data_IF_411184288331
#
_entry.id   IF_411184288331
#
_cell.length_a   1.000
_cell.length_b   1.000
_cell.length_c   1.000
_cell.angle_alpha   90.00
_cell.angle_beta   90.00
_cell.angle_gamma   90.00
#
_symmetry.space_group_name_H-M   'P 1'
#
loop_
_entity.id
_entity.type
_entity.pdbx_description
1 polymer ?
#
# COMPACT_ATOMS: atom_id res chain seq x y z
N UNK A 1 24.53 25.85 -4.23
CA UNK A 1 24.14 25.02 -3.10
C UNK A 1 25.28 24.29 -3.19
N UNK A 2 25.52 23.49 -1.69
CA UNK A 2 26.40 22.73 -1.91
C UNK A 2 26.65 21.55 -1.19
N UNK A 3 26.44 20.57 -1.00
CA UNK A 3 26.74 19.33 0.40
C UNK A 3 27.59 18.26 -0.37
N UNK A 4 28.16 17.18 0.90
CA UNK A 4 28.46 16.03 1.04
C UNK A 4 27.69 15.33 1.71
N UNK A 5 27.29 14.21 1.50
CA UNK A 5 27.07 13.24 2.16
C UNK A 5 27.47 10.92 1.96
N UNK A 6 26.94 10.59 2.75
CA UNK A 6 27.52 9.49 2.62
C UNK A 6 26.40 8.71 1.67
N UNK A 7 26.86 7.76 0.33
CA UNK A 7 26.44 7.71 -0.73
C UNK A 7 25.49 6.70 -0.52
N UNK A 8 25.17 5.94 -0.02
CA UNK A 8 24.35 4.62 0.64
C UNK A 8 23.01 5.36 1.66
N UNK A 9 22.90 5.85 2.42
CA UNK A 9 22.29 6.94 3.13
C UNK A 9 21.37 7.65 2.42
N UNK A 10 22.22 8.51 0.99
CA UNK A 10 21.32 9.22 0.01
C UNK A 10 20.83 8.35 -1.14
N UNK A 11 21.38 7.51 -1.68
CA UNK A 11 20.63 6.54 -2.29
C UNK A 11 18.96 6.37 -1.79
N UNK A 12 19.21 5.73 -0.40
CA UNK A 12 18.21 5.05 0.16
C UNK A 12 16.82 6.48 0.91
N UNK A 13 17.42 7.80 0.93
CA UNK A 13 16.55 8.64 1.40
C UNK A 13 16.32 9.01 -0.34
N UNK A 14 16.76 9.19 -1.41
CA UNK A 14 16.00 9.47 -2.96
C UNK A 14 15.31 8.13 -3.36
N UNK A 15 15.62 7.32 -3.24
CA UNK A 15 14.27 5.82 -3.12
C UNK A 15 13.13 6.42 -2.83
N UNK A 16 13.38 6.63 -1.14
CA UNK A 16 12.03 6.67 -0.49
C UNK A 16 11.16 7.94 -1.25
N UNK A 17 12.34 9.24 -1.01
CA UNK A 17 11.33 10.50 -1.48
C UNK A 17 10.47 10.40 -3.24
N UNK A 18 11.23 9.63 -4.17
CA UNK A 18 10.87 9.42 -5.41
C UNK A 18 9.63 8.39 -5.63
N UNK A 19 9.17 8.06 -4.50
CA UNK A 19 8.20 6.71 -4.68
C UNK A 19 7.14 7.72 -5.41
N UNK A 20 6.43 8.95 -4.43
CA UNK A 20 5.72 10.02 -4.32
C UNK A 20 5.43 11.21 -5.54
N UNK A 21 7.04 11.29 -6.29
CA UNK A 21 7.18 11.89 -7.22
C UNK A 21 5.42 11.55 -8.53
N UNK A 22 5.42 12.93 -9.07
CA UNK A 22 4.38 12.40 -10.28
C UNK A 22 4.53 11.86 -11.11
N UNK A 23 3.84 10.62 -11.45
CA UNK A 23 3.93 9.95 -13.13
C UNK A 23 2.95 9.67 -13.92
N UNK A 24 1.96 10.60 -13.86
CA UNK A 24 0.87 10.34 -14.24
C UNK A 24 1.06 12.03 -15.54
N UNK A 25 0.49 11.47 -16.85
CA UNK A 25 0.29 12.49 -17.49
C UNK A 25 -0.57 13.53 -17.69
N UNK A 26 -0.07 14.89 -17.09
CA UNK A 26 -1.02 15.80 -16.09
C UNK A 26 -0.57 16.38 -15.23
N UNK A 27 0.12 15.38 -14.79
CA UNK A 27 0.74 16.38 -13.72
C UNK A 27 1.78 17.49 -14.18
N UNK A 28 1.97 18.85 -13.04
CA UNK A 28 2.58 19.90 -12.80
C UNK A 28 4.25 19.06 -13.69
N UNK A 29 5.01 19.89 -14.23
CA UNK A 29 6.61 18.63 -14.65
C UNK A 29 7.52 18.72 -13.89
N UNK A 30 7.12 20.20 -12.78
CA UNK A 30 8.05 20.14 -11.72
C UNK A 30 8.05 19.17 -10.56
N UNK A 31 6.57 18.50 -10.31
CA UNK A 31 6.46 17.31 -9.26
C UNK A 31 6.87 16.04 -10.24
N UNK A 32 7.32 16.08 -11.05
CA UNK A 32 7.66 14.73 -11.83
C UNK A 32 9.36 14.24 -10.91
N UNK A 33 10.24 15.05 -10.11
CA UNK A 33 11.12 15.55 -9.96
C UNK A 33 11.65 15.60 -8.30
N UNK A 34 12.66 15.91 -7.42
CA UNK A 34 12.98 15.84 -6.39
C UNK A 34 13.16 17.13 -5.54
N UNK A 35 12.28 17.33 -4.66
CA UNK A 35 13.01 19.04 -4.64
C UNK A 35 13.86 18.75 -2.94
N UNK A 36 15.06 19.16 -3.64
CA UNK A 36 16.15 19.05 -2.35
C UNK A 36 16.45 20.25 -1.49
N UNK A 37 16.44 20.57 -0.40
CA UNK A 37 16.36 21.27 0.52
C UNK A 37 17.87 21.57 1.16
N UNK A 38 18.95 21.71 1.11
CA UNK A 38 19.80 22.05 1.81
C UNK A 38 20.22 22.54 3.37
N UNK A 39 20.70 22.95 4.63
CA UNK A 39 20.41 23.52 5.22
C UNK A 39 21.94 23.59 6.58
N UNK A 40 21.13 24.19 7.96
CA UNK A 40 22.28 23.78 9.11
C UNK A 40 22.07 22.00 9.17
N UNK A 41 20.49 21.28 9.39
CA UNK A 41 20.48 20.15 9.73
C UNK A 41 20.51 19.09 8.97
N UNK A 42 20.91 19.39 7.60
CA UNK A 42 21.48 18.31 6.66
C UNK A 42 20.67 18.85 5.59
N UNK A 43 20.33 17.66 4.58
CA UNK A 43 19.28 17.48 3.25
C UNK A 43 17.66 17.37 3.91
N UNK A 44 16.91 18.52 3.65
CA UNK A 44 15.17 17.59 3.03
C UNK A 44 15.12 16.92 1.68
N UNK A 45 14.83 15.77 1.73
CA UNK A 45 14.32 15.05 -0.18
C UNK A 45 12.86 14.99 0.05
N UNK A 46 12.29 15.88 -0.90
CA UNK A 46 10.81 15.58 -1.10
C UNK A 46 10.30 15.08 -2.21
N UNK A 47 9.41 14.35 -2.13
CA UNK A 47 8.72 14.05 -3.38
C UNK A 47 7.40 14.07 -2.98
N UNK A 48 6.59 14.65 -4.26
CA UNK A 48 4.92 14.83 -4.02
C UNK A 48 4.33 14.88 -5.34
N UNK A 49 2.98 14.35 -5.07
CA UNK A 49 2.10 14.79 -6.23
C UNK A 49 1.11 15.15 -6.14
N UNK A 50 1.16 16.15 -4.86
CA UNK A 50 -0.35 17.14 -4.19
C UNK A 50 -0.97 16.65 -3.48
N UNK A 51 -1.14 14.59 -3.91
CA UNK A 51 -2.22 13.77 -3.15
C UNK A 51 -1.21 13.07 -2.11
N UNK A 52 -0.11 13.00 -2.19
CA UNK A 52 0.93 12.41 -1.07
C UNK A 52 2.10 13.15 -0.78
N UNK A 53 2.91 13.23 0.02
CA UNK A 53 4.39 13.63 0.06
C UNK A 53 5.06 13.10 1.10
N UNK A 54 6.31 12.79 0.61
CA UNK A 54 6.98 12.11 1.37
C UNK A 54 8.70 12.93 1.44
N UNK A 55 8.53 13.07 2.86
CA UNK A 55 9.71 13.33 3.46
C UNK A 55 11.06 13.15 3.49
N UNK A 56 12.16 12.77 3.59
CA UNK A 56 13.30 12.32 3.78
C UNK A 56 13.97 13.42 4.87
N UNK A 57 14.61 13.15 6.10
CA UNK A 57 16.30 13.87 6.14
C UNK A 57 16.71 13.06 6.22
N UNK A 58 18.28 13.99 5.59
CA UNK A 58 19.58 13.15 5.57
C UNK A 58 20.38 13.75 6.48
N UNK A 59 21.34 13.34 7.39
CA UNK A 59 22.48 13.85 7.57
C UNK A 59 24.06 13.91 6.39
N UNK A 60 24.07 15.69 6.60
CA UNK A 60 24.90 16.01 5.53
C UNK A 60 25.65 17.11 5.79
N UNK A 61 27.22 17.49 5.17
CA UNK A 61 27.91 18.41 5.63
C UNK A 61 27.69 19.55 4.42
N UNK A 62 26.62 20.33 4.54
CA UNK A 62 26.21 21.30 3.94
C UNK A 62 27.53 22.71 4.09
N UNK A 63 28.27 23.00 2.72
CA UNK A 63 29.05 24.05 2.72
C UNK A 63 27.88 25.18 2.41
N UNK A 64 27.04 25.04 1.14
CA UNK A 64 26.29 26.09 0.88
C UNK A 64 24.47 25.63 1.34
N UNK A 65 24.29 26.38 2.09
CA UNK A 65 22.41 26.41 1.59
C UNK A 65 22.13 26.31 0.24
N UNK A 66 20.57 25.89 0.29
CA UNK A 66 20.14 26.51 -0.81
C UNK A 66 19.12 25.29 -1.14
N UNK A 67 18.17 25.55 -2.16
CA UNK A 67 17.05 24.55 -2.55
C UNK A 67 17.19 24.31 -4.49
N UNK A 68 16.63 23.23 -4.81
CA UNK A 68 17.23 22.89 -5.82
C UNK A 68 16.17 21.91 -6.28
N UNK A 69 15.72 21.49 -7.32
CA UNK A 69 14.66 20.49 -8.04
C UNK A 69 15.66 19.79 -8.73
N UNK A 70 15.87 19.01 -8.58
CA UNK A 70 16.55 17.67 -9.23
C UNK A 70 16.09 16.49 -9.88
N UNK A 71 16.35 16.67 -11.22
CA UNK A 71 15.23 15.40 -11.77
C UNK A 71 15.76 13.83 -11.42
N UNK A 72 14.31 12.97 -11.26
CA UNK A 72 14.19 11.90 -10.67
C UNK A 72 15.40 10.76 -10.88
N UNK A 73 16.40 10.99 -12.39
CA UNK A 73 17.45 10.58 -12.86
C UNK A 73 18.10 10.40 -11.79
N UNK A 74 18.52 10.87 -10.86
CA UNK A 74 19.55 11.10 -9.57
C UNK A 74 19.40 9.58 -8.95
N UNK A 75 18.81 9.33 -8.85
CA UNK A 75 18.39 8.15 -8.05
C UNK A 75 18.65 6.99 -8.79
N UNK A 76 18.68 6.46 -9.82
CA UNK A 76 19.67 5.54 -10.77
C UNK A 76 20.77 6.27 -10.63
N UNK A 77 21.28 7.75 -10.57
CA UNK A 77 22.92 7.48 -11.28
C UNK A 77 23.49 7.58 -9.59
N UNK A 78 23.01 7.75 -8.48
CA UNK A 78 22.99 7.74 -6.93
C UNK A 78 23.39 6.84 -6.52
N UNK A 79 22.48 5.27 -7.10
CA UNK A 79 22.23 3.71 -6.85
C UNK A 79 23.71 3.19 -7.81
N UNK A 80 24.22 3.87 -8.45
CA UNK A 80 25.35 3.01 -9.52
C UNK A 80 26.54 3.46 -9.15
N UNK A 81 26.65 5.05 -8.51
CA UNK A 81 27.96 5.48 -8.16
C UNK A 81 28.74 4.77 -6.88
N UNK A 82 29.95 4.25 -7.23
CA UNK A 82 31.18 4.00 -6.24
C UNK A 82 31.98 5.03 -5.49
N UNK A 83 32.21 4.06 -4.45
CA UNK A 83 32.56 5.11 -3.24
C UNK A 83 31.34 5.68 -2.24
N UNK A 84 32.24 6.05 -1.33
CA UNK A 84 31.46 6.04 0.13
C UNK A 84 30.84 7.26 0.04
N UNK A 85 31.03 8.56 -0.56
CA UNK A 85 30.67 9.53 -0.27
C UNK A 85 30.32 10.41 -1.92
N UNK A 86 29.28 11.22 -1.73
CA UNK A 86 28.85 12.06 -2.92
C UNK A 86 28.84 13.64 -2.67
N UNK A 87 29.40 14.16 -3.38
CA UNK A 87 29.48 15.79 -3.56
C UNK A 87 28.07 16.03 -4.43
N UNK A 88 27.61 16.95 -4.27
CA UNK A 88 26.46 17.81 -4.77
C UNK A 88 27.29 19.28 -4.98
N UNK A 89 27.13 20.06 -6.25
CA UNK A 89 27.16 21.41 -6.21
C UNK A 89 26.28 22.01 -7.42
N UNK A 90 25.74 22.54 -7.09
CA UNK A 90 24.69 23.33 -7.68
C UNK A 90 24.93 25.03 -7.89
N UNK A 91 25.07 24.82 -9.56
CA UNK A 91 25.33 26.68 -10.18
C UNK A 91 24.46 26.57 -11.03
N UNK A 92 23.74 27.71 -10.83
CA UNK A 92 22.60 28.21 -11.90
C UNK A 92 21.68 27.21 -11.92
N UNK A 93 21.30 26.48 -13.33
CA UNK A 93 20.41 25.60 -13.70
C UNK A 93 21.23 24.47 -13.90
N UNK A 94 22.06 23.59 -13.40
CA UNK A 94 23.10 22.65 -13.34
C UNK A 94 23.18 22.26 -11.88
N UNK A 95 22.98 20.54 -11.79
CA UNK A 95 23.68 20.10 -10.47
C UNK A 95 24.86 19.25 -11.26
N UNK A 96 25.75 19.35 -10.07
CA UNK A 96 27.15 18.41 -10.67
C UNK A 96 27.23 17.29 -9.77
N UNK A 97 27.40 16.34 -9.98
CA UNK A 97 27.41 15.07 -8.60
C UNK A 97 28.40 14.12 -8.67
N UNK A 98 29.65 14.47 -8.18
CA UNK A 98 30.48 13.57 -8.34
C UNK A 98 30.76 12.24 -6.80
N UNK A 99 31.24 11.04 -7.32
CA UNK A 99 31.77 10.40 -6.17
C UNK A 99 32.80 9.88 -7.07
N UNK A 100 34.07 9.35 -6.16
CA UNK A 100 35.32 8.84 -6.77
C UNK A 100 35.97 9.49 -7.97
N UNK A 101 35.96 8.39 -9.22
CA UNK A 101 36.45 9.39 -10.39
C UNK A 101 35.35 9.05 -11.51
N UNK A 102 34.19 9.55 -11.16
CA UNK A 102 32.80 9.75 -11.57
C UNK A 102 32.74 10.65 -11.11
N UNK A 103 31.91 11.80 -12.76
CA UNK A 103 31.03 13.10 -12.38
C UNK A 103 30.59 12.84 -13.21
N UNK A 104 29.15 13.68 -13.04
CA UNK A 104 27.81 13.39 -14.33
C UNK A 104 27.33 15.01 -13.55
N UNK A 105 26.39 15.92 -15.03
CA UNK A 105 25.44 16.65 -14.44
C UNK A 105 24.47 16.58 -14.88
N UNK A 106 23.67 17.33 -14.11
CA UNK A 106 21.47 17.00 -14.61
C UNK A 106 21.08 18.64 -14.57
N UNK A 107 20.39 19.01 -15.39
CA UNK A 107 19.81 19.91 -15.60
C UNK A 107 18.46 20.35 -14.35
N UNK A 108 18.51 21.51 -14.26
CA UNK A 108 17.43 21.32 -12.98
C UNK A 108 16.23 22.00 -13.60
N UNK A 109 15.14 21.86 -12.67
CA UNK A 109 14.12 22.67 -12.82
C UNK A 109 13.75 23.86 -11.83
N UNK A 110 13.30 24.81 -12.05
CA UNK A 110 13.18 26.14 -11.28
C UNK A 110 12.68 25.85 -10.14
N UNK A 111 13.36 26.24 -8.85
CA UNK A 111 12.79 25.95 -7.92
C UNK A 111 11.25 26.29 -7.47
N UNK A 112 10.93 27.91 -7.95
CA UNK A 112 10.32 28.76 -7.42
C UNK A 112 9.00 28.20 -8.30
N UNK A 113 9.42 27.33 -9.37
CA UNK A 113 8.20 26.32 -10.08
C UNK A 113 7.38 25.14 -9.57
N UNK A 114 7.92 24.74 -8.11
CA UNK A 114 7.83 23.79 -6.94
C UNK A 114 6.63 24.72 -5.98
N UNK A 115 5.39 23.32 -6.03
CA UNK A 115 4.54 24.22 -5.72
C UNK A 115 4.85 24.21 -3.71
N UNK A 116 4.26 25.07 -3.19
CA UNK A 116 4.16 25.41 -1.50
C UNK A 116 3.76 24.09 -1.06
N UNK A 117 4.27 23.58 -0.18
CA UNK A 117 4.05 22.41 0.65
C UNK A 117 3.66 22.77 1.75
N UNK A 118 2.13 22.45 2.06
CA UNK A 118 2.04 22.72 4.10
C UNK A 118 2.69 22.21 4.95
N UNK A 119 3.47 22.43 5.98
CA UNK A 119 4.17 22.32 7.27
C UNK A 119 3.26 21.27 7.47
N UNK A 120 4.36 20.16 7.44
CA UNK A 120 3.81 19.19 8.77
C UNK A 120 3.73 18.93 10.50
N UNK A 121 3.34 20.32 10.76
CA UNK A 121 3.35 20.62 11.77
C UNK A 121 1.72 19.87 12.84
N UNK A 122 2.12 19.98 14.11
CA UNK A 122 0.99 19.49 15.07
C UNK A 122 1.37 18.02 15.53
N UNK A 123 0.47 17.53 16.45
CA UNK A 123 0.49 16.79 17.93
C UNK A 123 0.25 15.62 16.94
N UNK A 124 0.73 14.43 17.34
CA UNK A 124 -0.05 13.15 16.66
C UNK A 124 -0.24 12.14 18.22
N UNK A 125 -1.19 11.00 17.49
CA UNK A 125 -1.47 9.62 18.87
C UNK A 125 -0.58 9.06 18.35
N UNK A 126 0.63 7.94 19.18
CA UNK A 126 1.51 7.35 18.84
C UNK A 126 0.86 5.78 18.70
N UNK A 127 1.60 5.10 17.78
CA UNK A 127 0.88 3.55 17.45
C UNK A 127 2.45 2.98 17.44
N UNK A 128 2.10 1.12 17.54
CA UNK A 128 2.92 0.69 17.46
C UNK A 128 3.00 0.62 15.17
N UNK A 129 4.15 0.52 14.98
CA UNK A 129 4.59 0.46 13.93
C UNK A 129 4.64 -0.69 12.51
N UNK A 130 4.95 -1.96 14.33
CA UNK A 130 4.59 -2.92 13.57
C UNK A 130 3.16 -3.73 13.30
N UNK A 131 2.20 -3.83 14.00
CA UNK A 131 0.80 -3.94 14.44
C UNK A 131 0.26 -3.03 13.22
N UNK A 132 0.37 -1.39 13.09
CA UNK A 132 0.06 -0.60 11.77
C UNK A 132 0.26 -1.12 10.68
N UNK A 133 1.09 -1.63 10.42
CA UNK A 133 1.92 -1.83 8.99
C UNK A 133 0.87 -3.15 8.53
N UNK A 134 1.21 -4.26 10.04
CA UNK A 134 0.50 -5.63 9.85
C UNK A 134 -0.90 -5.12 8.79
N UNK A 135 -1.81 -4.50 9.79
CA UNK A 135 -3.41 -3.98 9.31
C UNK A 135 -3.47 -2.92 8.22
N UNK A 136 -2.19 -2.20 7.71
CA UNK A 136 -2.46 -1.82 6.07
C UNK A 136 -2.05 -2.80 5.04
N UNK A 137 -0.57 -3.73 5.35
CA UNK A 137 -0.83 -4.78 4.79
C UNK A 137 -2.06 -5.47 4.26
N UNK A 138 -3.24 -5.50 5.32
CA UNK A 138 -4.47 -6.45 5.15
C UNK A 138 -5.29 -5.69 4.35
N UNK A 139 -5.42 -4.31 4.52
CA UNK A 139 -6.65 -3.47 4.03
C UNK A 139 -6.17 -2.91 3.06
N UNK A 140 -5.27 -2.29 3.27
CA UNK A 140 -4.94 -1.55 1.62
C UNK A 140 -5.17 -1.95 0.63
N UNK A 141 -4.54 -3.17 -0.04
CA UNK A 141 -4.80 -4.37 -0.98
C UNK A 141 -6.29 -3.99 -1.27
N UNK A 142 -7.46 -3.87 -0.77
CA UNK A 142 -8.61 -3.47 -1.11
C UNK A 142 -9.51 -2.38 -1.87
N UNK A 143 -8.25 -1.64 -1.69
CA UNK A 143 -8.70 -0.47 -2.46
C UNK A 143 -9.22 -0.49 -3.56
N UNK A 144 -9.98 0.36 -4.42
CA UNK A 144 -10.06 0.44 -5.68
C UNK A 144 -9.21 1.43 -6.33
N UNK A 145 -8.57 1.02 -7.21
CA UNK A 145 -7.66 1.72 -8.13
C UNK A 145 -8.36 2.72 -9.21
N UNK A 146 -9.64 2.64 -9.06
CA UNK A 146 -10.55 3.26 -10.00
C UNK A 146 -10.76 4.74 -9.62
N UNK A 147 -9.51 5.78 -10.13
CA UNK A 147 -9.83 7.37 -10.12
C UNK A 147 -11.08 7.61 -10.16
N UNK A 148 -12.22 7.62 -10.87
CA UNK A 148 -13.48 7.70 -11.51
C UNK A 148 -14.25 7.59 -10.28
N UNK A 149 -13.90 6.74 -8.84
CA UNK A 149 -15.03 6.38 -7.61
C UNK A 149 -14.12 6.92 -6.67
N UNK A 150 -13.41 8.08 -6.09
CA UNK A 150 -12.77 8.56 -5.30
C UNK A 150 -12.88 8.12 -4.12
N UNK A 151 -14.20 7.71 -3.57
CA UNK A 151 -14.07 7.43 -2.62
C UNK A 151 -13.40 5.75 -1.85
N UNK A 152 -13.91 4.96 -3.17
CA UNK A 152 -13.26 3.20 -2.95
C UNK A 152 -11.82 3.73 -3.01
N UNK A 153 -11.18 4.84 -3.56
CA UNK A 153 -9.54 4.81 -3.79
C UNK A 153 -8.98 4.70 -1.97
N UNK A 154 -9.71 5.07 -1.26
CA UNK A 154 -9.20 5.62 0.10
C UNK A 154 -9.22 4.24 1.22
N UNK A 155 -8.83 4.34 2.50
CA UNK A 155 -9.07 3.30 3.59
C UNK A 155 -10.33 4.05 4.19
N UNK A 156 -10.79 3.62 5.08
CA UNK A 156 -11.76 4.36 5.86
C UNK A 156 -11.43 3.67 7.28
N UNK A 157 -10.67 4.78 8.16
CA UNK A 157 -10.73 4.59 9.40
C UNK A 157 -11.29 4.82 10.14
N UNK A 158 -12.21 4.35 11.08
CA UNK A 158 -12.99 4.71 12.35
C UNK A 158 -12.78 4.06 13.73
N UNK A 159 -13.12 4.83 15.03
CA UNK A 159 -13.46 4.43 16.36
C UNK A 159 -14.18 3.27 16.35
N UNK A 160 -13.39 2.37 16.63
CA UNK A 160 -14.31 0.61 17.11
C UNK A 160 -13.69 0.33 18.18
N UNK A 161 -14.95 0.31 19.26
CA UNK A 161 -14.44 0.19 20.76
C UNK A 161 -13.64 1.18 20.86
N UNK A 162 -12.22 0.07 21.83
CA UNK A 162 -11.45 0.97 22.49
C UNK A 162 -9.95 1.29 21.38
N UNK A 163 -10.45 0.97 20.10
CA UNK A 163 -9.46 0.89 18.85
C UNK A 163 -9.71 1.42 17.91
N UNK A 164 -9.28 0.85 16.83
CA UNK A 164 -9.24 1.89 15.31
C UNK A 164 -9.77 0.37 14.43
N UNK A 165 -11.11 1.18 13.27
CA UNK A 165 -11.14 -0.09 12.16
C UNK A 165 -10.80 0.43 10.85
N UNK A 166 -10.06 -0.13 10.27
CA UNK A 166 -9.43 -0.06 9.37
C UNK A 166 -10.27 -0.84 8.06
N UNK A 167 -10.92 0.17 7.00
CA UNK A 167 -11.69 -0.42 6.11
C UNK A 167 -11.29 -0.39 4.12
N UNK A 168 -11.64 -1.15 3.89
CA UNK A 168 -11.09 -0.33 2.04
C UNK A 168 -12.16 -1.67 1.72
N UNK A 169 -12.64 -1.50 0.49
CA UNK A 169 -13.32 -1.74 -0.54
C UNK A 169 -13.20 -1.53 -1.78
N UNK A 170 -13.37 -1.79 -3.20
CA UNK A 170 -13.37 -1.98 -4.63
C UNK A 170 -14.56 -2.14 -4.84
N UNK A 171 -15.39 -2.74 -4.23
CA UNK A 171 -16.86 -3.04 -4.54
C UNK A 171 -17.02 -4.31 -5.14
N UNK A 172 -16.25 -5.36 -5.11
CA UNK A 172 -15.88 -6.74 -5.65
C UNK A 172 -15.41 -7.52 -4.84
N UNK A 173 -14.16 -6.90 -3.44
CA UNK A 173 -14.30 -7.40 -1.95
C UNK A 173 -13.83 -6.28 -1.35
N UNK A 174 -14.21 -6.43 0.40
CA UNK A 174 -13.98 -5.60 1.43
C UNK A 174 -13.19 -6.28 2.13
N UNK A 175 -11.96 -5.43 2.46
CA UNK A 175 -11.00 -5.81 3.93
C UNK A 175 -11.54 -4.97 5.42
N UNK A 176 -11.52 -5.56 6.27
CA UNK A 176 -11.79 -5.00 7.32
C UNK A 176 -10.52 -5.27 8.54
N UNK A 177 -9.98 -4.50 9.22
CA UNK A 177 -8.90 -4.75 10.12
C UNK A 177 -9.19 -3.96 11.59
N UNK A 178 -9.49 -4.77 12.80
CA UNK A 178 -9.34 -3.70 14.13
C UNK A 178 -8.07 -4.25 14.71
N UNK A 179 -7.73 -2.78 14.95
CA UNK A 179 -6.61 -2.51 15.77
C UNK A 179 -6.70 -1.94 17.68
N UNK A 180 -6.57 -2.66 18.36
CA UNK A 180 -7.46 -2.70 19.43
C UNK A 180 -6.27 -1.40 20.38
N UNK A 181 -6.40 -0.81 21.23
CA UNK A 181 -5.79 -0.07 22.05
C UNK A 181 -4.89 0.98 21.28
N UNK A 182 -6.03 1.57 19.87
CA UNK A 182 -5.37 2.73 19.11
C UNK A 182 -6.52 4.02 19.30
N UNK A 183 -6.68 4.97 19.85
CA UNK A 183 -7.10 6.02 20.42
C UNK A 183 -7.26 7.15 19.73
N UNK A 184 -6.66 7.43 18.45
CA UNK A 184 -6.77 8.24 17.48
C UNK A 184 -8.03 8.98 16.91
N UNK A 185 -9.36 8.28 17.35
CA UNK A 185 -10.84 9.12 16.58
C UNK A 185 -11.60 9.17 17.42
N UNK A 186 -12.74 9.98 17.44
CA UNK A 186 -13.69 9.98 18.42
C UNK A 186 -14.67 8.85 18.07
N UNK A 187 -15.65 8.88 19.30
CA UNK A 187 -16.52 7.49 18.81
C UNK A 187 -17.83 8.27 17.25
N UNK A 188 -18.16 7.60 16.57
CA UNK A 188 -18.86 8.28 15.01
C UNK A 188 -17.87 9.03 14.47
N UNK A 189 -16.91 9.44 15.02
CA UNK A 189 -15.83 9.75 13.43
C UNK A 189 -15.12 8.48 12.45
N UNK A 190 -14.88 9.37 11.43
CA UNK A 190 -15.13 8.40 10.10
C UNK A 190 -13.72 9.46 9.28
N UNK A 191 -12.82 8.97 8.74
CA UNK A 191 -12.03 9.78 8.26
C UNK A 191 -10.93 8.59 6.72
N UNK A 192 -11.41 9.02 5.61
CA UNK A 192 -11.31 8.49 4.61
C UNK A 192 -9.98 8.60 4.05
N UNK A 193 -8.94 8.44 4.44
CA UNK A 193 -7.28 8.29 3.59
C UNK A 193 -7.13 7.68 2.59
N UNK A 194 -6.42 8.26 1.57
CA UNK A 194 -6.01 7.72 0.33
C UNK A 194 -5.25 6.46 0.20
N UNK A 195 -4.93 5.79 -0.20
CA UNK A 195 -4.75 4.19 0.15
C UNK A 195 -3.38 3.90 -0.30
N UNK A 196 -3.06 5.16 -1.47
CA UNK A 196 -1.42 5.30 -2.03
C UNK A 196 -0.72 5.51 -1.19
N UNK A 197 -1.15 6.66 -0.47
CA UNK A 197 -0.65 7.22 0.97
C UNK A 197 -0.15 6.24 2.37
N UNK A 198 -1.04 5.69 2.33
CA UNK A 198 -1.03 4.33 3.61
C UNK A 198 -0.16 3.28 2.98
N UNK A 199 -0.30 3.04 1.76
CA UNK A 199 0.84 2.08 1.35
C UNK A 199 2.02 2.27 1.36
N UNK A 200 2.54 3.96 0.86
CA UNK A 200 3.53 3.98 1.57
C UNK A 200 4.01 4.32 3.25
N UNK A 201 2.95 4.53 4.33
CA UNK A 201 2.84 5.02 5.72
C UNK A 201 3.72 2.97 5.75
N UNK A 202 3.00 2.12 5.05
CA UNK A 202 3.05 0.57 5.48
C UNK A 202 4.81 -0.40 5.17
N UNK A 203 4.88 0.93 4.05
CA UNK A 203 6.41 0.37 3.46
C UNK A 203 7.55 1.27 5.11
N UNK A 204 7.48 2.50 5.18
CA UNK A 204 8.46 3.22 5.92
C UNK A 204 8.33 3.24 7.32
N UNK A 205 7.04 1.86 7.55
CA UNK A 205 6.77 2.16 9.47
C UNK A 205 8.28 1.61 9.73
N UNK A 206 8.82 0.47 9.65
CA UNK A 206 9.75 0.10 10.27
C UNK A 206 9.57 -0.66 11.95
N UNK A 207 10.76 -0.44 12.61
CA UNK A 207 10.08 -0.68 13.69
C UNK A 207 9.70 0.68 14.90
N UNK A 208 9.46 0.30 16.03
CA UNK A 208 9.39 0.89 17.51
C UNK A 208 7.63 1.96 16.94
N UNK A 209 7.37 3.37 17.10
CA UNK A 209 6.29 3.86 17.21
C UNK A 209 6.10 4.69 15.73
N UNK A 210 4.99 4.63 15.32
CA UNK A 210 4.27 5.94 14.25
C UNK A 210 3.83 7.02 14.85
N UNK A 211 3.65 7.88 14.60
CA UNK A 211 3.03 9.21 15.11
C UNK A 211 2.33 9.47 13.84
N UNK A 212 0.49 9.93 14.23
CA UNK A 212 -0.26 9.77 13.58
C UNK A 212 -0.63 11.24 14.02
N UNK A 213 -0.67 12.11 13.18
CA UNK A 213 -1.25 13.76 12.73
C UNK A 213 -2.51 13.88 12.07
N UNK A 214 -3.76 13.63 12.76
CA UNK A 214 -4.74 14.10 11.86
C UNK A 214 -4.92 15.32 11.61
N UNK A 215 -5.46 16.23 10.83
CA UNK A 215 -5.66 17.61 10.36
C UNK A 215 -6.60 17.62 9.59
N UNK A 216 -7.24 18.60 9.36
CA UNK A 216 -8.55 19.20 8.75
C UNK A 216 -8.93 18.51 7.00
N UNK A 217 -7.40 18.45 6.28
CA UNK A 217 -7.71 17.73 4.78
C UNK A 217 -6.20 16.88 4.58
N UNK A 218 -5.78 16.42 5.57
CA UNK A 218 -4.91 15.21 5.25
C UNK A 218 -4.09 14.83 6.76
N UNK A 219 -3.62 13.90 7.24
CA UNK A 219 -2.97 13.36 7.69
C UNK A 219 -1.35 12.88 7.46
N UNK A 220 -0.61 13.35 8.64
CA UNK A 220 0.70 13.16 8.30
C UNK A 220 1.21 11.90 9.34
N UNK A 221 1.98 11.06 8.54
CA UNK A 221 2.79 10.20 9.63
C UNK A 221 4.36 10.19 9.42
N UNK A 222 4.49 10.26 11.24
CA UNK A 222 5.82 10.42 11.31
C UNK A 222 6.25 9.36 11.47
N UNK A 223 7.74 8.40 10.47
CA UNK A 223 8.17 7.31 11.12
C UNK A 223 9.89 7.54 11.37
N UNK A 224 10.76 6.24 12.38
CA UNK A 224 12.04 6.44 11.97
C UNK A 224 12.16 6.86 10.70
N UNK A 225 12.11 6.77 9.34
CA UNK A 225 12.53 6.77 8.45
C UNK A 225 12.21 8.08 7.63
N UNK A 226 10.94 9.00 7.44
CA UNK A 226 10.41 9.50 6.59
C UNK A 226 9.00 10.48 7.59
N UNK A 227 8.72 11.16 6.99
CA UNK A 227 7.02 11.97 6.99
C UNK A 227 6.54 11.57 5.80
N UNK A 228 5.54 10.84 5.75
CA UNK A 228 4.31 10.75 4.69
C UNK A 228 2.76 11.73 5.23
N UNK A 229 2.79 12.62 4.54
CA UNK A 229 1.55 13.25 4.39
C UNK A 229 0.62 12.76 3.01
N UNK A 230 -0.51 12.43 3.83
CA UNK A 230 -1.39 12.06 2.95
C UNK A 230 -3.03 12.87 2.85
N UNK A 231 -3.35 13.21 1.68
CA UNK A 231 -4.69 13.59 1.28
C UNK A 231 -5.65 12.99 2.14
N UNK A 232 -6.59 13.93 2.67
CA UNK A 232 -8.68 13.17 3.41
C UNK A 232 -9.00 12.99 1.64
N UNK A 233 -10.31 11.93 1.90
CA UNK A 233 -10.95 11.76 0.51
C UNK A 233 -12.39 12.53 1.41
N UNK A 234 -12.73 13.47 0.58
CA UNK A 234 -14.36 13.91 0.69
C UNK A 234 -15.28 13.42 0.90
N UNK A 235 -16.34 12.76 1.61
CA UNK A 235 -17.46 11.84 0.62
C UNK A 235 -17.86 10.62 1.78
N UNK A 236 -18.59 10.33 1.39
CA UNK A 236 -19.30 9.47 2.29
C UNK A 236 -18.69 7.70 2.36
N UNK A 237 -18.27 6.78 2.95
CA UNK A 237 -17.83 5.67 2.36
C UNK A 237 -19.31 4.71 2.59
N UNK A 238 -19.11 3.68 1.61
CA UNK A 238 -20.15 2.82 1.69
C UNK A 238 -20.95 2.09 3.00
N UNK A 239 -21.88 1.88 3.65
CA UNK A 239 -22.07 1.24 4.37
C UNK A 239 -21.74 -0.67 3.47
N UNK A 240 -20.83 -0.75 4.30
CA UNK A 240 -20.43 -1.99 4.17
C UNK A 240 -20.77 -2.81 5.37
N UNK A 241 -21.41 -2.72 6.39
CA UNK A 241 -21.58 -3.82 7.19
C UNK A 241 -22.75 -4.48 7.09
N UNK A 242 -23.79 -3.55 6.15
CA UNK A 242 -25.05 -4.83 5.85
C UNK A 242 -24.47 -5.47 4.58
N UNK A 243 -23.22 -5.55 4.29
CA UNK A 243 -22.39 -6.56 3.01
C UNK A 243 -21.87 -7.92 3.49
N UNK A 244 -21.61 -7.68 5.13
CA UNK A 244 -20.89 -9.07 6.05
C UNK A 244 -22.57 -10.25 6.02
N UNK A 245 -22.23 -11.15 5.97
CA UNK A 245 -23.04 -12.14 6.23
C UNK A 245 -23.22 -12.13 7.52
N UNK A 246 -24.20 -12.62 8.32
CA UNK A 246 -24.02 -12.80 10.06
C UNK A 246 -23.85 -14.46 10.42
N UNK A 247 -23.71 -15.29 9.19
CA UNK A 247 -23.20 -16.89 9.39
C UNK A 247 -23.16 -17.19 7.95
N UNK A 248 -22.69 -18.40 8.31
CA UNK A 248 -21.89 -18.92 6.94
C UNK A 248 -22.27 -20.86 7.52
N UNK A 249 -23.08 -21.28 6.45
CA UNK A 249 -23.45 -23.16 6.26
C UNK A 249 -22.18 -23.70 6.09
N UNK A 250 -21.64 -22.98 5.35
CA UNK A 250 -20.33 -23.87 4.75
C UNK A 250 -18.93 -23.06 5.20
N UNK A 251 -18.05 -24.12 5.85
CA UNK A 251 -16.61 -23.75 6.17
C UNK A 251 -15.97 -24.71 5.38
N UNK A 252 -14.53 -24.05 4.79
CA UNK A 252 -13.44 -24.49 4.39
C UNK A 252 -12.07 -24.16 5.13
N UNK A 253 -11.28 -25.18 5.94
CA UNK A 253 -10.01 -25.06 6.76
C UNK A 253 -8.90 -25.30 5.51
N UNK A 254 -7.70 -24.60 5.16
CA UNK A 254 -6.97 -25.08 3.85
C UNK A 254 -5.62 -24.57 4.65
N UNK A 255 -4.32 -25.26 4.47
CA UNK A 255 -3.08 -24.60 4.41
C UNK A 255 -2.99 -23.07 3.87
N UNK A 256 -2.25 -22.19 3.86
CA UNK A 256 -2.16 -20.92 3.77
C UNK A 256 -1.16 -21.34 2.33
N UNK A 257 -0.10 -21.98 2.62
CA UNK A 257 1.05 -21.69 1.56
C UNK A 257 0.39 -22.55 0.49
N UNK A 258 -0.06 -23.83 0.70
CA UNK A 258 -0.27 -24.46 -0.16
C UNK A 258 -1.42 -23.81 -1.00
N UNK A 259 -2.37 -23.34 -0.55
CA UNK A 259 -3.33 -22.78 -1.00
C UNK A 259 -3.01 -21.74 -2.06
N UNK A 260 -2.15 -20.95 -1.71
CA UNK A 260 -1.42 -19.62 -2.16
C UNK A 260 -0.70 -20.06 -3.85
N UNK A 261 -0.30 -21.57 -3.09
CA UNK A 261 1.07 -21.80 -4.12
C UNK A 261 -0.12 -22.59 -5.33
N UNK A 262 -1.01 -23.33 -5.12
CA UNK A 262 -1.90 -23.78 -6.03
C UNK A 262 -2.94 -22.50 -6.46
N UNK A 263 -3.19 -21.64 -6.37
CA UNK A 263 -3.46 -20.65 -6.92
C UNK A 263 -2.47 -20.16 -7.66
N UNK A 264 -1.10 -20.15 -7.33
CA UNK A 264 -0.28 -19.25 -8.30
C UNK A 264 0.03 -20.33 -9.52
N UNK A 265 0.11 -22.06 -9.42
CA UNK A 265 -0.14 -22.67 -10.41
C UNK A 265 -1.32 -22.76 -11.17
N UNK A 266 -2.51 -22.56 -10.45
CA UNK A 266 -3.95 -22.52 -11.53
C UNK A 266 -3.84 -21.71 -12.65
N UNK A 267 -3.20 -20.07 -11.52
CA UNK A 267 -3.96 -19.14 -12.61
C UNK A 267 -2.95 -18.90 -14.13
N UNK A 268 -1.76 -19.55 -14.33
CA UNK A 268 -1.47 -19.55 -14.88
C UNK A 268 -1.97 -19.89 -16.76
N UNK A 269 -2.73 -21.04 -16.43
CA UNK A 269 -3.92 -20.88 -17.83
C UNK A 269 -4.97 -19.56 -18.12
N UNK A 270 -4.64 -18.80 -17.17
CA UNK A 270 -6.02 -17.35 -17.15
C UNK A 270 -5.23 -16.44 -17.24
N UNK A 271 -3.76 -16.30 -17.24
CA UNK A 271 -2.93 -14.86 -17.47
C UNK A 271 -3.37 -13.99 -18.51
N UNK A 272 -3.28 -12.82 -18.29
CA UNK A 272 -3.82 -11.61 -19.08
C UNK A 272 -5.35 -11.45 -20.07
N UNK A 273 -6.21 -12.14 -18.70
CA UNK A 273 -8.14 -12.62 -19.24
C UNK A 273 -8.53 -11.69 -18.04
N UNK A 274 -9.14 -10.49 -18.63
CA UNK A 274 -9.92 -9.45 -17.70
C UNK A 274 -11.18 -10.08 -17.12
N UNK A 275 -11.69 -11.41 -17.61
CA UNK A 275 -12.53 -12.64 -17.39
C UNK A 275 -12.38 -13.61 -16.59
N UNK A 276 -10.74 -14.00 -16.36
CA UNK A 276 -10.30 -14.93 -15.86
C UNK A 276 -11.05 -15.21 -14.31
N UNK A 277 -11.38 -16.65 -14.13
CA UNK A 277 -12.32 -17.01 -13.07
C UNK A 277 -11.76 -18.56 -12.45
N UNK A 278 -11.40 -19.01 -11.03
CA UNK A 278 -10.86 -20.09 -10.52
C UNK A 278 -12.01 -20.54 -9.90
N UNK A 279 -12.45 -21.31 -10.18
CA UNK A 279 -13.34 -22.70 -9.24
C UNK A 279 -13.25 -23.08 -8.19
N UNK A 280 -13.16 -23.44 -6.86
CA UNK A 280 -13.09 -23.92 -5.98
C UNK A 280 -14.49 -25.10 -5.82
N UNK A 281 -13.77 -26.30 -5.49
CA UNK A 281 -14.92 -27.33 -5.81
C UNK A 281 -14.90 -27.89 -4.11
N UNK A 282 -15.75 -27.56 -2.74
CA UNK A 282 -15.39 -28.06 -1.61
C UNK A 282 -16.17 -29.22 -1.43
N UNK A 283 -15.67 -30.04 -1.14
CA UNK A 283 -16.52 -31.55 -0.28
C UNK A 283 -16.06 -32.01 0.60
N UNK A 284 -16.14 -33.27 1.00
CA UNK A 284 -15.48 -33.58 2.25
C UNK A 284 -14.39 -34.45 1.43
N UNK A 285 -13.68 -34.57 0.26
CA UNK A 285 -12.57 -35.05 0.14
C UNK A 285 -11.82 -34.07 -0.59
N UNK A 286 -11.90 -33.27 0.09
CA UNK A 286 -11.41 -31.48 0.54
C UNK A 286 -11.52 -30.29 -1.01
N UNK A 287 -10.42 -29.54 -1.14
CA UNK A 287 -10.50 -28.85 -2.29
C UNK A 287 -9.86 -28.89 -3.97
N UNK A 288 -10.72 -28.39 -4.27
CA UNK A 288 -10.32 -28.94 -5.82
C UNK A 288 -10.43 -27.21 -6.47
N UNK A 289 -9.01 -27.13 -6.85
CA UNK A 289 -8.67 -25.78 -7.42
C UNK A 289 -9.10 -26.04 -9.13
N UNK A 290 -9.90 -25.45 -10.35
CA UNK A 290 -9.65 -25.92 -11.49
C UNK A 290 -10.04 -24.31 -12.17
N UNK A 291 -9.36 -23.86 -13.28
CA UNK A 291 -9.41 -23.31 -14.35
C UNK A 291 -9.43 -23.69 -15.71
N UNK A 292 -10.08 -22.91 -16.51
CA UNK A 292 -10.62 -23.19 -17.90
C UNK A 292 -10.30 -21.88 -18.80
N UNK A 293 -9.19 -22.32 -19.53
CA UNK A 293 -9.58 -20.99 -20.72
C UNK A 293 -9.27 -22.11 -21.92
N UNK A 294 -10.53 -21.64 -23.24
CA UNK A 294 -10.74 -22.09 -24.38
C UNK A 294 -9.72 -22.60 -25.72
N UNK A 295 -9.08 -21.11 -25.78
CA UNK A 295 -7.78 -21.52 -26.38
C UNK A 295 -6.35 -21.58 -25.87
N UNK A 296 -6.40 -22.21 -24.60
CA UNK A 296 -5.18 -22.22 -23.57
C UNK A 296 -5.08 -23.92 -23.31
N UNK A 297 -6.22 -24.26 -22.67
CA UNK A 297 -6.83 -25.28 -22.10
C UNK A 297 -7.12 -25.21 -20.87
N UNK A 298 -6.86 -26.24 -19.47
CA UNK A 298 -6.82 -26.52 -18.43
C UNK A 298 -6.30 -26.63 -17.43
N UNK A 299 -6.28 -25.77 -16.31
CA UNK A 299 -5.37 -26.33 -15.03
C UNK A 299 -5.86 -26.90 -13.73
N UNK A 300 -5.92 -27.97 -13.12
CA UNK A 300 -6.34 -28.29 -11.57
C UNK A 300 -5.57 -28.82 -11.16
N UNK A 301 -5.94 -28.69 -9.71
CA UNK A 301 -4.64 -29.09 -8.72
C UNK A 301 -5.99 -29.22 -7.34
N UNK A 302 -6.02 -30.09 -6.48
CA UNK A 302 -6.11 -30.47 -5.33
C UNK A 302 -5.46 -30.93 -4.25
N UNK A 303 -5.74 -30.24 -3.05
CA UNK A 303 -5.89 -29.75 -1.93
C UNK A 303 -6.52 -30.30 -1.22
N UNK A 304 -5.81 -30.82 -0.03
CA UNK A 304 -5.85 -31.81 1.79
C UNK A 304 -6.67 -30.58 2.44
N UNK A 305 -7.95 -30.13 2.61
CA UNK A 305 -8.47 -29.36 3.36
C UNK A 305 -9.70 -30.04 4.31
N UNK A 306 -9.92 -29.36 4.99
CA UNK A 306 -11.13 -30.06 6.03
C UNK A 306 -12.91 -29.17 5.44
N UNK A 307 -13.48 -29.67 5.04
CA UNK A 307 -14.50 -28.93 4.62
C UNK A 307 -15.90 -29.21 5.71
N UNK A 308 -17.02 -28.53 5.93
CA UNK A 308 -17.87 -28.61 6.94
C UNK A 308 -18.82 -27.29 6.13
N UNK A 309 -20.15 -28.67 5.90
CA UNK A 309 -21.29 -28.20 4.89
C UNK A 309 -21.92 -28.76 4.03
N UNK A 310 -22.62 -28.26 3.09
CA UNK A 310 -22.94 -28.66 1.48
C UNK A 310 -22.39 -28.28 0.50
N UNK A 311 -21.77 -29.79 -0.44
CA UNK A 311 -20.81 -29.50 -1.20
C UNK A 311 -21.80 -28.63 -2.42
N UNK A 312 -19.98 -27.44 -2.81
CA UNK A 312 -20.53 -26.92 -3.75
C UNK A 312 -19.31 -26.38 -4.73
N UNK A 313 -19.45 -25.96 -5.60
CA UNK A 313 -18.63 -25.06 -6.50
C UNK A 313 -18.80 -23.46 -6.79
N UNK A 314 -18.17 -22.79 -6.40
CA UNK A 314 -17.84 -21.13 -6.53
C UNK A 314 -16.89 -21.03 -7.21
N UNK A 315 -16.94 -19.94 -8.12
CA UNK A 315 -15.70 -19.26 -8.63
C UNK A 315 -15.19 -18.05 -8.29
N UNK A 316 -14.31 -17.37 -8.49
CA UNK A 316 -13.73 -16.01 -7.55
C UNK A 316 -12.78 -15.54 -8.96
N UNK A 317 -12.84 -14.28 -8.79
CA UNK A 317 -11.68 -13.49 -9.23
C UNK A 317 -10.07 -14.40 -8.30
N UNK A 318 -9.36 -14.47 -9.41
CA UNK A 318 -8.13 -15.21 -9.03
C UNK A 318 -7.48 -14.17 -8.14
N UNK A 319 -6.79 -13.20 -8.29
CA UNK A 319 -5.89 -12.16 -8.03
C UNK A 319 -6.84 -11.29 -6.80
N UNK A 320 -8.13 -11.29 -6.90
CA UNK A 320 -9.06 -11.27 -5.53
C UNK A 320 -8.54 -12.19 -4.39
N UNK A 321 -8.66 -13.41 -4.75
CA UNK A 321 -8.80 -14.45 -3.84
C UNK A 321 -7.18 -14.42 -3.28
N UNK A 322 -6.17 -14.59 -4.20
CA UNK A 322 -5.26 -14.65 -3.96
C UNK A 322 -4.99 -13.45 -2.77
N UNK A 323 -5.42 -12.32 -2.97
CA UNK A 323 -5.14 -11.36 -2.29
C UNK A 323 -5.66 -11.42 -0.88
N UNK A 324 -6.34 -12.09 -0.55
CA UNK A 324 -7.66 -12.09 0.33
C UNK A 324 -6.92 -13.11 1.27
N UNK A 325 -5.63 -14.46 0.93
CA UNK A 325 -5.29 -15.43 1.62
C UNK A 325 -4.40 -14.58 1.87
N UNK A 326 -3.28 -14.17 0.89
CA UNK A 326 -2.11 -13.76 1.31
C UNK A 326 -2.05 -12.75 2.59
N UNK A 327 -3.27 -11.81 2.44
CA UNK A 327 -3.57 -10.85 3.59
C UNK A 327 -3.50 -11.74 5.42
N UNK A 328 -3.96 -12.81 5.20
CA UNK A 328 -3.87 -13.81 6.56
C UNK A 328 -2.70 -14.15 7.12
N UNK A 329 -2.40 -14.07 8.19
CA UNK A 329 -0.90 -14.40 8.92
C UNK A 329 -1.09 -15.88 9.69
N UNK A 330 -1.83 -16.93 9.70
CA UNK A 330 -1.64 -17.67 10.31
C UNK A 330 -1.53 -19.30 9.26
N UNK A 331 -1.50 -20.15 9.54
CA UNK A 331 -0.70 -21.19 8.86
C UNK A 331 -2.01 -21.88 8.13
N UNK A 332 -2.88 -21.67 8.58
CA UNK A 332 -4.60 -22.37 8.09
C UNK A 332 -5.66 -20.57 7.87
N UNK A 333 -5.98 -21.08 6.85
CA UNK A 333 -7.49 -20.16 5.95
C UNK A 333 -8.76 -21.26 6.60
N UNK A 334 -9.37 -20.04 7.01
CA UNK A 334 -10.95 -20.34 6.58
C UNK A 334 -11.24 -19.87 5.54
N UNK A 335 -12.19 -20.56 4.69
CA UNK A 335 -12.79 -19.76 3.69
C UNK A 335 -14.26 -20.25 4.07
N UNK A 336 -15.09 -19.18 4.63
CA UNK A 336 -16.59 -19.43 5.20
C UNK A 336 -17.72 -19.01 3.52
N UNK A 337 -19.08 -19.40 3.23
CA UNK A 337 -19.83 -19.44 1.70
C UNK A 337 -21.02 -20.09 2.38
N UNK A 338 -21.94 -19.19 2.06
CA UNK A 338 -23.57 -19.64 2.07
C UNK A 338 -23.94 -20.39 0.24
N UNK A 339 -23.96 -19.74 -0.54
CA UNK A 339 -24.25 -20.48 -1.83
C UNK A 339 -23.04 -19.50 -3.16
N UNK A 340 -23.64 -20.29 -3.93
CA UNK A 340 -22.04 -19.70 -5.02
C UNK A 340 -22.27 -18.15 -5.55
N UNK A 341 -23.59 -17.67 -5.43
CA UNK A 341 -23.65 -16.79 -5.83
C UNK A 341 -23.47 -15.61 -4.44
N UNK A 342 -23.82 -16.11 -3.36
CA UNK A 342 -23.38 -14.95 -2.12
C UNK A 342 -22.07 -14.58 -1.28
N UNK A 343 -21.58 -13.30 -1.24
CA UNK A 343 -20.54 -13.14 -0.76
C UNK A 343 -19.97 -14.45 -0.19
N UNK A 344 -18.46 -14.82 0.21
CA UNK A 344 -17.81 -15.44 1.12
C UNK A 344 -16.86 -14.68 1.92
N UNK A 345 -16.24 -15.45 3.15
CA UNK A 345 -15.83 -14.62 3.53
C UNK A 345 -14.15 -15.50 3.76
N UNK A 346 -12.94 -14.77 3.93
CA UNK A 346 -11.50 -15.51 4.31
C UNK A 346 -11.36 -15.08 5.76
N UNK A 347 -10.51 -15.53 6.92
CA UNK A 347 -9.96 -14.67 7.83
C UNK A 347 -9.33 -15.91 8.12
N UNK A 348 -8.54 -15.98 9.48
CA UNK A 348 -7.68 -16.92 10.27
C UNK A 348 -8.75 -18.31 10.29
N UNK A 349 -8.25 -19.11 10.65
CA UNK A 349 -8.98 -19.92 11.20
C UNK A 349 -9.87 -20.56 12.91
N UNK A 350 -8.62 -19.71 13.50
CA UNK A 350 -8.91 -19.58 14.89
C UNK A 350 -9.81 -18.18 14.87
N UNK A 351 -10.17 -17.51 14.45
CA UNK A 351 -10.74 -16.24 14.07
C UNK A 351 -9.52 -15.18 14.55
N UNK A 352 -10.17 -14.13 14.61
CA UNK A 352 -8.99 -12.55 14.70
C UNK A 352 -9.98 -11.57 14.13
N UNK A 353 -8.63 -10.43 14.53
CA UNK A 353 -9.70 -9.05 14.08
C UNK A 353 -9.55 -8.54 13.24
N UNK A 354 -9.15 -9.61 11.72
CA UNK A 354 -8.85 -9.18 10.60
C UNK A 354 -10.40 -10.20 9.51
N UNK A 355 -11.15 -9.17 8.76
CA UNK A 355 -12.31 -10.25 7.87
C UNK A 355 -11.81 -9.81 6.43
N UNK A 356 -11.93 -10.52 5.54
CA UNK A 356 -11.75 -10.08 4.09
C UNK A 356 -13.18 -10.77 3.34
N UNK A 357 -13.92 -10.22 2.67
CA UNK A 357 -15.27 -10.57 2.12
C UNK A 357 -14.65 -10.43 0.63
N UNK A 358 -14.89 -11.62 -0.28
CA UNK A 358 -15.41 -11.50 -1.52
C UNK A 358 -16.51 -12.13 -2.36
N UNK A 359 -16.43 -10.98 -3.22
CA UNK A 359 -17.63 -11.46 -4.35
C UNK A 359 -17.39 -12.72 -5.49
N UNK A 360 -18.36 -13.84 -5.68
CA UNK A 360 -18.56 -14.94 -6.63
C UNK A 360 -18.66 -14.14 -7.89
N UNK A 361 -17.88 -15.01 -8.75
CA UNK A 361 -17.81 -14.66 -10.19
C UNK A 361 -19.19 -15.76 -10.90
N UNK A 362 -19.93 -15.24 -11.71
CA UNK A 362 -20.97 -16.07 -12.61
C UNK A 362 -19.99 -16.63 -13.48
N UNK A 363 -19.94 -17.90 -13.29
CA UNK A 363 -19.38 -19.14 -14.74
C UNK A 363 -20.43 -19.06 -15.50
N UNK A 364 -20.37 -19.27 -16.62
CA UNK A 364 -21.75 -19.68 -17.59
C UNK A 364 -21.49 -21.21 -17.70
#
# INVERSE_FOLDING_TARGET
>A
MKFRCERDTLAEAVATAQRTVASRSGALPVLQDLRITAGDDGLELVGSDLEITNRVHVPAAVEEAGVAVVPKLIGEIVRKLEGDQVTVVVTGDEAVISAGRFTTSLRLKPADDYPRLAPSDGQGVRVDAAAFAAALRQVVRAASKDDLRPILTGVLLTAHGAGLRLVATDSYRLAVRDLKGVSMLEEGQRVLVAAKGLAEVQRLAGDGEIEVVLRERDVVFRTSRAEVTARLIEGEFPNYEQLIPSGYPNRLTVAREAFLDALDRVQIVGQNRDNAAVRLAMSGGGLELSMSAQDVGNAQESLDAKFEGSELTVAFNPVFLRDGVDAIDTEEVALETIDPLKPATLHASDGGEFLYLLMPVRTS
#
